data_IF_288134062048
#
_entry.id   IF_288134062048
#
_cell.length_a   1.000
_cell.length_b   1.000
_cell.length_c   1.000
_cell.angle_alpha   90.00
_cell.angle_beta   90.00
_cell.angle_gamma   90.00
#
_symmetry.space_group_name_H-M   'P 1'
#
loop_
_entity.id
_entity.type
_entity.pdbx_description
1 polymer ?
#
# COMPACT_ATOMS: atom_id res chain seq x y z
N UNK A 1 38.30 10.19 55.52
CA UNK A 1 38.13 10.76 54.02
C UNK A 1 39.60 11.78 53.69
N UNK A 2 40.03 11.11 52.81
CA UNK A 2 41.43 12.02 52.29
C UNK A 2 41.05 12.67 51.55
N UNK A 3 41.84 14.19 51.68
CA UNK A 3 41.40 15.63 50.83
C UNK A 3 41.20 14.52 49.34
N UNK A 4 42.25 13.99 49.29
CA UNK A 4 42.22 13.49 47.41
C UNK A 4 40.73 12.90 47.16
N UNK A 5 40.08 12.20 47.71
CA UNK A 5 39.15 11.72 47.52
C UNK A 5 37.71 13.08 47.52
N UNK A 6 37.75 13.86 47.98
CA UNK A 6 37.06 14.85 48.25
C UNK A 6 37.09 15.81 47.47
N UNK A 7 38.48 15.94 46.82
CA UNK A 7 38.53 17.06 45.96
C UNK A 7 38.72 16.48 44.12
N UNK A 8 38.67 15.27 44.24
CA UNK A 8 38.41 14.40 43.40
C UNK A 8 36.71 14.60 42.74
N UNK A 9 35.47 14.18 43.96
CA UNK A 9 34.22 14.69 43.70
C UNK A 9 33.86 15.79 43.31
N UNK A 10 34.62 17.17 44.19
CA UNK A 10 34.64 18.35 43.76
C UNK A 10 35.05 18.57 42.07
N UNK A 11 35.85 18.00 41.87
CA UNK A 11 35.72 18.00 40.66
C UNK A 11 35.33 17.57 39.39
N UNK A 12 34.26 16.79 39.79
CA UNK A 12 33.42 15.55 38.89
C UNK A 12 32.37 16.42 38.70
N UNK A 13 31.78 17.50 40.34
CA UNK A 13 31.19 17.91 40.23
C UNK A 13 31.03 19.35 39.42
N UNK A 14 31.85 19.89 39.58
CA UNK A 14 32.48 21.19 38.90
C UNK A 14 32.06 20.60 37.18
N UNK A 15 32.62 19.75 36.76
CA UNK A 15 32.94 19.66 34.89
C UNK A 15 31.31 18.98 35.08
N UNK A 16 30.50 18.28 35.92
CA UNK A 16 29.04 18.28 35.19
C UNK A 16 28.31 19.73 35.71
N UNK A 17 28.23 20.23 36.65
CA UNK A 17 27.75 21.93 36.37
C UNK A 17 27.98 22.62 35.41
N UNK A 18 29.01 22.42 34.80
CA UNK A 18 29.86 23.09 33.89
C UNK A 18 29.11 22.50 32.54
N UNK A 19 29.30 21.21 32.17
CA UNK A 19 28.19 21.25 31.14
C UNK A 19 26.75 21.27 30.90
N UNK A 20 26.36 21.42 32.26
CA UNK A 20 25.27 22.00 32.53
C UNK A 20 24.66 23.12 31.40
N UNK A 21 25.34 23.92 32.16
CA UNK A 21 25.64 24.88 32.02
C UNK A 21 25.50 25.70 30.83
N UNK A 22 26.92 24.97 29.80
CA UNK A 22 26.96 25.03 28.46
C UNK A 22 25.84 24.95 27.79
N UNK A 23 24.95 23.63 28.55
CA UNK A 23 23.53 23.23 27.32
C UNK A 23 22.56 23.62 27.34
N UNK A 24 22.57 24.83 28.68
CA UNK A 24 21.44 25.48 28.99
C UNK A 24 21.30 27.00 28.11
N UNK A 25 23.07 27.32 28.39
CA UNK A 25 23.30 28.44 27.31
C UNK A 25 22.99 28.53 25.72
N UNK A 26 23.41 26.74 25.22
CA UNK A 26 23.03 26.42 23.91
C UNK A 26 21.57 26.66 23.44
N UNK A 27 20.85 26.26 24.67
CA UNK A 27 19.35 26.29 24.54
C UNK A 27 18.55 27.59 24.76
N UNK A 28 19.15 28.49 25.28
CA UNK A 28 18.47 30.12 25.21
C UNK A 28 19.02 30.62 24.09
N UNK A 29 20.30 30.40 23.52
CA UNK A 29 20.89 31.07 21.80
C UNK A 29 20.45 30.68 20.90
N UNK A 30 19.48 29.40 20.91
CA UNK A 30 18.97 28.93 20.00
C UNK A 30 17.55 28.84 20.13
N UNK A 31 16.54 29.69 21.38
CA UNK A 31 15.58 29.62 21.62
C UNK A 31 14.24 30.17 20.60
N UNK A 32 15.39 30.73 19.77
CA UNK A 32 13.78 31.29 18.87
C UNK A 32 14.22 30.75 17.00
N UNK A 33 15.56 30.24 17.18
CA UNK A 33 15.70 29.39 16.26
C UNK A 33 14.36 28.30 15.65
N UNK A 34 13.93 28.16 14.38
CA UNK A 34 12.96 27.44 14.04
C UNK A 34 13.32 26.38 13.71
N UNK A 35 13.04 24.88 14.20
CA UNK A 35 13.50 23.82 14.42
C UNK A 35 14.75 23.12 15.01
N UNK A 36 14.85 24.34 16.32
CA UNK A 36 15.77 23.92 17.17
C UNK A 36 15.20 23.12 18.77
N UNK A 37 15.51 21.63 18.82
CA UNK A 37 14.91 20.62 20.08
C UNK A 37 16.15 21.00 21.01
N UNK A 38 15.53 21.68 22.30
CA UNK A 38 16.23 21.54 23.65
C UNK A 38 16.57 20.41 23.92
N UNK A 39 18.06 20.78 24.70
CA UNK A 39 18.82 19.43 24.86
C UNK A 39 18.82 19.80 26.40
N UNK A 40 19.07 18.59 27.54
CA UNK A 40 18.86 17.72 28.38
C UNK A 40 20.13 17.06 29.03
N UNK A 41 20.73 17.43 29.80
CA UNK A 41 21.72 16.70 30.62
C UNK A 41 20.81 15.97 31.57
N UNK A 42 21.35 14.46 31.47
CA UNK A 42 21.47 13.42 32.11
C UNK A 42 22.86 13.19 33.29
N UNK A 43 22.44 13.37 34.44
CA UNK A 43 23.45 12.80 35.31
C UNK A 43 23.47 11.82 35.87
N UNK A 44 24.82 10.97 36.31
CA UNK A 44 24.84 9.44 36.52
C UNK A 44 25.90 9.16 37.84
N UNK A 45 25.69 8.46 38.90
CA UNK A 45 26.38 8.77 40.07
C UNK A 45 27.56 7.36 39.51
N UNK A 46 28.81 8.11 39.39
CA UNK A 46 30.16 7.20 39.11
C UNK A 46 29.95 6.01 39.72
N UNK A 47 30.34 5.10 39.47
CA UNK A 47 30.64 3.66 40.03
C UNK A 47 31.51 4.25 41.36
N UNK A 48 30.91 3.06 42.47
CA UNK A 48 31.78 3.61 44.02
C UNK A 48 32.78 2.52 43.53
N UNK A 49 34.07 3.17 44.15
CA UNK A 49 35.12 1.79 44.26
C UNK A 49 35.06 1.59 45.81
N UNK A 50 34.65 0.12 46.08
CA UNK A 50 34.68 -0.37 47.17
C UNK A 50 36.13 -0.81 47.78
N UNK A 51 36.21 0.10 48.90
CA UNK A 51 37.95 -0.47 49.83
C UNK A 51 37.07 -0.76 50.79
N UNK A 52 38.07 -1.48 51.73
CA UNK A 52 37.63 -2.32 53.10
C UNK A 52 37.39 -2.16 54.19
N UNK A 53 37.55 -0.64 53.95
CA UNK A 53 36.65 0.07 54.99
C UNK A 53 35.17 1.02 54.66
N UNK A 54 34.83 0.73 53.54
CA UNK A 54 33.33 1.43 53.27
C UNK A 54 33.20 1.45 52.00
N UNK A 55 32.25 2.24 51.64
CA UNK A 55 32.16 2.60 49.81
C UNK A 55 32.35 3.80 49.79
N UNK A 56 33.25 4.18 48.57
CA UNK A 56 33.36 5.91 48.43
C UNK A 56 33.03 5.65 47.38
N UNK A 57 31.94 7.02 47.04
CA UNK A 57 31.45 7.63 46.13
C UNK A 57 32.58 7.93 44.85
N UNK A 58 32.50 8.14 43.55
CA UNK A 58 33.23 9.33 43.11
C UNK A 58 32.92 10.28 42.03
N UNK A 59 31.49 10.82 42.82
CA UNK A 59 30.99 12.33 42.42
C UNK A 59 29.60 11.22 41.43
N UNK A 60 29.11 12.36 40.75
CA UNK A 60 28.43 12.23 39.22
C UNK A 60 29.44 12.37 38.17
N UNK A 61 29.03 11.71 36.94
CA UNK A 61 29.04 11.81 35.39
C UNK A 61 28.53 12.63 34.14
N UNK A 62 28.40 13.26 33.65
CA UNK A 62 27.05 13.05 32.46
C UNK A 62 27.37 11.34 31.80
N UNK A 63 25.59 11.33 31.93
CA UNK A 63 25.20 10.05 31.11
C UNK A 63 25.80 10.04 29.73
N UNK A 64 24.45 11.07 28.98
CA UNK A 64 24.19 11.69 27.87
C UNK A 64 23.50 12.94 27.99
N UNK A 65 23.36 13.18 26.65
CA UNK A 65 22.73 15.04 25.89
C UNK A 65 21.66 14.09 25.55
N UNK A 66 20.52 14.05 26.16
CA UNK A 66 18.91 13.84 25.41
C UNK A 66 18.53 15.29 24.18
N UNK A 67 18.01 15.19 23.52
CA UNK A 67 17.23 15.99 22.81
C UNK A 67 15.81 15.67 22.99
N UNK A 68 14.75 17.02 23.44
CA UNK A 68 13.49 17.02 24.19
C UNK A 68 13.08 17.43 22.50
N UNK A 69 12.68 15.62 22.13
CA UNK A 69 11.75 15.90 20.77
C UNK A 69 10.33 15.60 21.21
N UNK A 70 9.41 16.10 21.27
CA UNK A 70 8.07 15.70 21.36
C UNK A 70 7.76 14.38 21.16
N UNK A 71 8.03 13.40 21.55
CA UNK A 71 8.10 12.00 21.66
C UNK A 71 6.81 11.89 20.86
N UNK A 72 5.82 11.99 21.67
CA UNK A 72 4.22 12.14 20.80
C UNK A 72 3.88 12.74 19.82
N UNK A 73 4.47 14.02 19.52
CA UNK A 73 4.34 14.75 18.17
C UNK A 73 5.35 14.03 17.38
N UNK A 74 6.20 13.07 17.50
CA UNK A 74 6.86 12.33 16.51
C UNK A 74 6.27 11.19 15.81
N UNK A 75 5.33 10.30 17.30
CA UNK A 75 4.82 9.15 16.82
C UNK A 75 3.85 9.81 16.45
N UNK A 76 3.03 11.14 16.12
CA UNK A 76 2.27 11.60 15.69
C UNK A 76 2.59 12.04 14.00
N UNK A 77 3.33 12.07 13.76
CA UNK A 77 3.95 12.39 12.22
C UNK A 77 4.14 11.10 11.85
N UNK A 78 4.86 10.56 12.45
CA UNK A 78 5.15 8.82 11.74
C UNK A 78 3.90 8.16 11.37
N UNK A 79 2.96 8.64 12.41
CA UNK A 79 1.49 7.77 11.92
C UNK A 79 0.55 8.24 10.67
N UNK A 80 0.82 9.74 10.41
CA UNK A 80 -0.30 10.28 9.87
C UNK A 80 0.96 10.15 8.30
N UNK A 81 1.84 10.28 8.45
CA UNK A 81 2.98 9.69 6.76
C UNK A 81 2.67 8.85 6.47
N UNK A 82 2.71 7.48 7.70
CA UNK A 82 2.01 5.85 7.42
C UNK A 82 0.83 5.51 6.97
N UNK A 83 0.44 6.75 7.27
CA UNK A 83 -1.65 6.46 7.03
C UNK A 83 -1.35 7.28 5.45
N UNK A 84 -1.04 8.45 5.22
CA UNK A 84 -1.03 9.37 4.46
C UNK A 84 -0.31 7.97 2.71
N UNK A 85 1.18 7.47 3.05
CA UNK A 85 1.56 6.17 2.12
C UNK A 85 0.54 5.24 1.87
N UNK A 86 -0.43 4.63 3.22
CA UNK A 86 -1.08 3.62 2.75
C UNK A 86 -2.94 4.29 1.59
N UNK A 87 -3.05 5.22 2.01
CA UNK A 87 -4.28 5.89 1.43
C UNK A 87 -3.59 6.76 -0.35
N UNK A 88 -2.27 6.73 -0.50
CA UNK A 88 -1.77 6.92 -1.86
C UNK A 88 -1.29 5.42 -2.50
N UNK A 89 -1.16 4.03 -1.89
CA UNK A 89 -1.20 2.82 -2.64
C UNK A 89 -2.75 2.84 -2.81
N UNK A 90 -3.59 2.99 -2.20
CA UNK A 90 -5.00 2.38 -2.17
C UNK A 90 -5.40 2.90 -3.10
N UNK A 91 -4.68 4.25 -3.75
CA UNK A 91 -5.74 4.88 -5.15
C UNK A 91 -5.03 4.61 -5.91
N UNK A 92 -3.65 4.45 -6.09
CA UNK A 92 -3.06 3.72 -7.22
C UNK A 92 -3.52 2.51 -7.62
N UNK A 93 -3.69 1.50 -6.93
CA UNK A 93 -4.41 -0.07 -6.93
C UNK A 93 -5.74 0.75 -7.44
N UNK A 94 -6.51 1.45 -7.07
CA UNK A 94 -8.46 1.78 -7.29
C UNK A 94 -7.65 1.92 -8.77
N UNK A 95 -6.84 3.03 -8.98
CA UNK A 95 -7.34 3.22 -10.72
C UNK A 95 -6.31 1.95 -11.21
N UNK A 96 -5.66 0.78 -11.09
CA UNK A 96 -5.13 -0.26 -12.00
C UNK A 96 -6.35 -1.05 -11.99
N UNK A 97 -7.16 -1.04 -10.98
CA UNK A 97 -8.25 -2.00 -11.15
C UNK A 97 -9.36 -1.07 -12.44
N UNK A 98 -9.80 -0.13 -12.10
CA UNK A 98 -10.15 0.72 -13.37
C UNK A 98 -9.95 0.79 -14.40
N UNK A 99 -8.61 0.72 -14.66
CA UNK A 99 -7.74 0.68 -16.22
C UNK A 99 -7.65 -0.48 -16.48
N UNK A 100 -7.81 -1.76 -15.66
CA UNK A 100 -7.53 -3.21 -16.36
C UNK A 100 -9.40 -3.41 -16.74
N UNK A 101 -10.17 -2.68 -15.90
CA UNK A 101 -12.09 -2.94 -16.43
C UNK A 101 -12.00 -2.36 -17.49
N UNK A 102 -11.54 -1.41 -17.52
CA UNK A 102 -11.39 -0.37 -19.02
C UNK A 102 -11.01 -1.16 -20.24
N UNK A 103 -9.75 -1.78 -19.80
CA UNK A 103 -8.87 -2.55 -20.76
C UNK A 103 -9.78 -4.40 -21.45
N UNK A 104 -10.31 -4.70 -20.85
CA UNK A 104 -11.26 -5.59 -20.34
C UNK A 104 -12.97 -5.37 -21.75
N UNK A 105 -13.23 -4.32 -21.02
CA UNK A 105 -14.72 -3.59 -21.60
C UNK A 105 -14.00 -3.61 -23.24
N UNK A 106 -12.88 -2.52 -23.35
CA UNK A 106 -12.63 -2.29 -24.50
C UNK A 106 -11.91 -3.57 -25.93
N UNK A 107 -11.89 -5.07 -25.34
CA UNK A 107 -11.83 -6.03 -25.66
C UNK A 107 -13.36 -7.04 -26.07
N UNK A 108 -13.76 -6.95 -25.10
CA UNK A 108 -15.15 -7.13 -25.04
C UNK A 108 -15.99 -6.81 -26.41
N UNK A 109 -15.93 -5.55 -25.80
CA UNK A 109 -16.14 -4.81 -27.31
C UNK A 109 -15.79 -5.53 -28.93
N UNK A 110 -14.41 -5.41 -29.20
CA UNK A 110 -13.45 -5.77 -29.77
C UNK A 110 -13.86 -6.81 -30.42
N UNK A 111 -13.91 -8.11 -29.14
CA UNK A 111 -14.57 -9.53 -29.59
C UNK A 111 -15.89 -9.38 -29.99
N UNK A 112 -17.00 -8.84 -29.77
CA UNK A 112 -18.31 -8.53 -30.31
C UNK A 112 -18.46 -8.09 -31.61
N UNK A 113 -17.90 -7.30 -31.91
CA UNK A 113 -17.62 -6.90 -33.26
C UNK A 113 -16.95 -7.44 -34.26
N UNK A 114 -15.50 -8.45 -33.56
CA UNK A 114 -14.83 -9.50 -34.29
C UNK A 114 -16.66 -10.30 -34.54
N UNK A 115 -16.73 -10.74 -33.36
CA UNK A 115 -18.11 -12.02 -34.17
C UNK A 115 -19.11 -12.05 -35.52
N UNK A 116 -19.48 -10.60 -35.23
CA UNK A 116 -20.37 -10.28 -36.97
C UNK A 116 -19.13 -10.19 -37.72
N UNK A 117 -18.30 -9.77 -37.68
CA UNK A 117 -17.60 -10.34 -38.99
C UNK A 117 -17.28 -11.48 -39.16
N UNK A 118 -16.90 -12.32 -38.52
CA UNK A 118 -16.50 -13.71 -38.35
C UNK A 118 -18.62 -14.49 -39.20
N UNK A 119 -19.10 -13.84 -38.36
CA UNK A 119 -20.44 -14.58 -38.95
C UNK A 119 -20.95 -14.11 -40.56
N UNK A 120 -20.27 -13.16 -40.53
CA UNK A 120 -20.79 -12.64 -42.47
C UNK A 120 -19.85 -13.43 -42.98
N UNK A 121 -18.47 -13.39 -42.63
CA UNK A 121 -17.68 -14.37 -43.31
C UNK A 121 -17.48 -15.68 -43.61
N UNK A 122 -18.48 -16.39 -42.83
CA UNK A 122 -18.80 -17.84 -42.74
C UNK A 122 -19.94 -18.31 -43.50
N UNK A 123 -20.76 -16.71 -43.57
CA UNK A 123 -22.00 -17.42 -44.71
C UNK A 123 -21.45 -17.02 -46.02
N UNK A 124 -20.25 -16.43 -46.28
CA UNK A 124 -19.93 -16.32 -47.24
C UNK A 124 -19.03 -17.66 -48.17
N UNK A 125 -18.95 -18.36 -47.27
CA UNK A 125 -18.21 -19.89 -47.36
C UNK A 125 -17.06 -20.30 -47.35
N UNK A 126 -16.23 -18.60 -47.45
CA UNK A 126 -14.52 -18.88 -47.30
C UNK A 126 -14.52 -18.49 -45.59
N UNK A 127 -13.39 -19.35 -45.04
CA UNK A 127 -12.88 -20.05 -43.28
C UNK A 127 -12.39 -18.42 -43.51
N UNK A 128 -12.65 -17.58 -42.45
CA UNK A 128 -11.51 -16.12 -42.20
C UNK A 128 -10.77 -16.52 -41.08
N UNK A 129 -9.90 -17.25 -41.81
CA UNK A 129 -8.67 -17.73 -40.03
C UNK A 129 -7.97 -16.61 -40.08
N UNK A 130 -8.09 -15.27 -40.46
CA UNK A 130 -7.08 -13.94 -40.08
C UNK A 130 -7.91 -13.59 -38.71
N UNK A 131 -9.73 -13.68 -39.00
CA UNK A 131 -10.19 -13.22 -38.19
C UNK A 131 -10.90 -14.24 -36.74
N UNK A 132 -10.21 -15.39 -37.17
CA UNK A 132 -10.17 -16.72 -36.19
C UNK A 132 -8.97 -16.46 -35.27
N UNK A 133 -7.70 -16.24 -35.79
CA UNK A 133 -6.43 -15.89 -34.81
C UNK A 133 -6.39 -14.44 -34.43
N UNK A 134 -7.52 -13.25 -34.96
CA UNK A 134 -7.38 -11.89 -34.12
C UNK A 134 -8.57 -12.11 -32.81
N UNK A 135 -9.28 -13.52 -32.96
CA UNK A 135 -10.27 -13.33 -31.82
C UNK A 135 -9.56 -14.24 -30.84
N UNK A 136 -8.57 -15.33 -31.07
CA UNK A 136 -8.38 -15.96 -30.27
C UNK A 136 -7.54 -15.22 -29.55
N UNK A 137 -6.47 -14.19 -30.26
CA UNK A 137 -5.29 -13.17 -29.44
C UNK A 137 -6.48 -12.65 -28.52
N UNK A 138 -7.28 -11.97 -28.76
CA UNK A 138 -8.71 -11.26 -27.77
C UNK A 138 -8.65 -12.00 -26.51
N UNK A 139 -9.33 -12.88 -27.23
CA UNK A 139 -9.70 -14.23 -26.07
C UNK A 139 -8.17 -14.54 -25.12
N UNK A 140 -7.11 -14.60 -25.52
CA UNK A 140 -5.77 -14.31 -24.58
C UNK A 140 -5.55 -13.42 -24.13
N UNK A 141 -5.77 -12.32 -24.50
CA UNK A 141 -5.89 -11.08 -23.62
C UNK A 141 -6.60 -10.76 -22.67
N UNK A 142 -8.08 -11.19 -22.68
CA UNK A 142 -8.79 -11.29 -21.88
C UNK A 142 -8.59 -12.38 -20.75
N UNK A 143 -8.46 -13.39 -21.07
CA UNK A 143 -7.57 -14.41 -19.83
C UNK A 143 -6.42 -13.43 -19.16
N UNK A 144 -5.69 -13.03 -19.75
CA UNK A 144 -4.35 -12.39 -19.12
C UNK A 144 -4.88 -11.60 -17.82
N UNK A 145 -6.05 -10.44 -17.90
CA UNK A 145 -6.61 -9.85 -17.28
C UNK A 145 -7.58 -10.64 -16.47
N UNK A 146 -8.88 -11.45 -16.99
CA UNK A 146 -9.55 -12.48 -15.98
C UNK A 146 -9.57 -13.78 -16.43
N UNK A 147 -9.98 -14.70 -15.43
CA UNK A 147 -10.58 -16.02 -15.68
C UNK A 147 -11.39 -16.34 -16.38
N UNK A 148 -11.40 -16.82 -17.91
CA UNK A 148 -11.97 -16.41 -18.41
C UNK A 148 -12.42 -17.89 -19.33
N UNK A 149 -13.56 -18.15 -20.06
CA UNK A 149 -13.77 -19.49 -20.91
C UNK A 149 -14.49 -19.11 -22.28
N UNK A 150 -14.01 -19.22 -23.45
CA UNK A 150 -14.51 -19.34 -24.54
C UNK A 150 -15.60 -20.49 -24.86
N UNK A 151 -16.67 -20.27 -25.24
CA UNK A 151 -17.62 -21.39 -26.42
C UNK A 151 -17.63 -20.80 -27.76
N UNK A 152 -17.28 -21.84 -28.38
CA UNK A 152 -17.11 -21.55 -29.72
C UNK A 152 -18.94 -21.58 -30.11
N UNK A 153 -19.79 -21.42 -30.79
CA UNK A 153 -21.06 -21.66 -31.07
C UNK A 153 -20.81 -22.06 -32.54
N UNK A 154 -21.95 -22.81 -33.11
CA UNK A 154 -22.40 -23.96 -34.42
C UNK A 154 -22.20 -22.27 -35.68
N UNK A 155 -22.09 -21.32 -35.30
CA UNK A 155 -22.54 -19.77 -36.37
C UNK A 155 -20.82 -19.10 -36.13
N UNK A 156 -19.87 -20.18 -35.74
CA UNK A 156 -18.52 -19.58 -35.24
C UNK A 156 -18.02 -18.45 -34.71
N UNK A 157 -18.86 -17.85 -34.01
CA UNK A 157 -19.01 -16.80 -33.04
C UNK A 157 -18.44 -17.48 -31.71
N UNK A 158 -18.03 -16.67 -30.90
CA UNK A 158 -17.27 -16.98 -29.41
C UNK A 158 -18.36 -16.39 -28.07
N UNK A 159 -18.59 -17.03 -27.63
CA UNK A 159 -19.54 -16.47 -25.86
C UNK A 159 -18.37 -16.51 -25.58
N UNK A 160 -17.97 -15.33 -24.25
CA UNK A 160 -16.89 -15.71 -23.01
C UNK A 160 -17.84 -15.24 -21.69
N UNK A 161 -17.44 -15.71 -21.60
CA UNK A 161 -17.77 -16.22 -19.72
C UNK A 161 -16.43 -15.98 -18.78
N UNK A 162 -17.23 -16.01 -17.66
CA UNK A 162 -15.99 -15.59 -16.43
C UNK A 162 -16.56 -16.84 -15.78
N UNK A 163 -15.15 -17.27 -14.81
CA UNK A 163 -14.98 -18.52 -14.46
C UNK A 163 -16.29 -18.49 -13.25
N UNK A 164 -17.18 -17.77 -12.79
CA UNK A 164 -18.13 -17.55 -12.05
C UNK A 164 -18.99 -17.63 -12.64
N UNK A 165 -19.52 -17.61 -13.87
CA UNK A 165 -20.57 -18.40 -14.57
C UNK A 165 -21.49 -17.21 -15.55
N UNK A 166 -20.84 -15.89 -15.05
CA UNK A 166 -21.42 -14.52 -15.65
C UNK A 166 -21.01 -14.42 -17.26
N UNK A 167 -21.77 -14.06 -18.36
CA UNK A 167 -21.33 -13.67 -19.49
C UNK A 167 -20.97 -12.40 -19.56
N UNK A 168 -19.52 -12.19 -20.08
CA UNK A 168 -19.05 -11.15 -20.58
C UNK A 168 -19.33 -10.44 -22.46
N UNK A 169 -19.72 -11.75 -23.44
CA UNK A 169 -19.80 -11.64 -24.80
C UNK A 169 -20.56 -13.04 -25.04
N UNK A 170 -21.66 -12.09 -25.58
CA UNK A 170 -22.43 -13.69 -25.85
C UNK A 170 -22.56 -13.10 -27.57
N UNK A 171 -22.13 -13.73 -28.60
CA UNK A 171 -22.30 -13.63 -30.20
C UNK A 171 -21.39 -12.20 -29.92
N UNK A 172 -22.64 -10.88 -30.72
CA UNK A 172 -22.42 -9.65 -31.17
C UNK A 172 -22.74 -9.00 -30.29
N UNK A 173 -22.61 -9.31 -28.55
CA UNK A 173 -23.07 -8.27 -27.80
C UNK A 173 -22.01 -8.30 -26.61
N UNK A 174 -21.84 -7.29 -26.16
CA UNK A 174 -21.02 -7.40 -24.76
C UNK A 174 -21.39 -6.60 -23.37
N UNK A 175 -21.40 -7.29 -22.57
CA UNK A 175 -21.84 -7.02 -21.19
C UNK A 175 -20.34 -5.91 -20.75
N UNK A 176 -20.50 -4.59 -20.55
CA UNK A 176 -19.92 -4.02 -19.56
C UNK A 176 -19.49 -4.15 -17.96
N UNK A 177 -18.55 -4.29 -17.79
CA UNK A 177 -17.77 -4.80 -16.11
C UNK A 177 -17.92 -3.00 -16.04
N UNK A 178 -17.85 -3.19 -14.47
CA UNK A 178 -18.11 -1.81 -13.50
C UNK A 178 -16.97 -2.24 -12.33
N UNK A 179 -16.02 -1.09 -12.08
CA UNK A 179 -14.96 -0.97 -10.77
C UNK A 179 -16.03 -0.53 -9.64
N UNK A 180 -16.98 -0.79 -8.89
CA UNK A 180 -17.89 0.36 -8.04
C UNK A 180 -17.38 0.18 -6.58
N UNK A 181 -17.57 1.43 -5.65
CA UNK A 181 -16.96 1.61 -4.49
C UNK A 181 -18.06 0.43 -3.91
N UNK A 182 -16.99 -0.08 -3.32
CA UNK A 182 -17.97 -1.15 -1.62
C UNK A 182 -18.85 -0.50 -1.00
N UNK A 183 -20.53 -0.87 -0.71
CA UNK A 183 -21.15 0.14 0.11
C UNK A 183 -20.71 -0.16 1.87
N UNK A 184 -19.81 -0.52 2.10
CA UNK A 184 -19.90 -1.27 3.52
C UNK A 184 -18.49 -0.76 3.91
N UNK A 185 -17.62 -0.73 2.89
CA UNK A 185 -15.91 0.12 2.78
C UNK A 185 -15.99 1.04 1.82
N UNK A 186 -15.63 2.19 1.55
CA UNK A 186 -15.91 2.98 0.16
C UNK A 186 -14.43 2.88 -0.88
N UNK A 187 -13.88 2.75 0.48
CA UNK A 187 -11.83 2.33 0.35
C UNK A 187 -11.79 1.14 -0.60
N UNK A 188 -12.73 0.27 -0.66
CA UNK A 188 -12.11 -0.86 -1.42
C UNK A 188 -13.83 -0.92 -2.99
N UNK A 189 -12.49 -1.51 -3.84
CA UNK A 189 -13.57 -1.73 -5.00
C UNK A 189 -13.84 -2.88 -5.20
N UNK A 190 -15.20 -3.38 -5.53
CA UNK A 190 -16.08 -4.36 -5.92
C UNK A 190 -16.13 -4.24 -7.33
N UNK A 191 -16.36 -6.00 -8.22
CA UNK A 191 -16.89 -6.30 -9.42
C UNK A 191 -18.20 -6.17 -10.00
N UNK A 192 -18.54 -5.52 -10.48
CA UNK A 192 -20.10 -5.74 -10.87
C UNK A 192 -20.39 -5.94 -12.64
N UNK A 193 -20.81 -6.46 -12.98
CA UNK A 193 -21.64 -6.39 -14.89
C UNK A 193 -22.75 -5.86 -14.74
N UNK A 194 -23.03 -4.94 -15.94
CA UNK A 194 -24.04 -4.29 -16.39
C UNK A 194 -24.56 -5.61 -17.52
N UNK A 195 -25.48 -5.39 -17.09
CA UNK A 195 -26.73 -6.47 -17.77
C UNK A 195 -27.59 -5.26 -18.16
N UNK A 196 -28.24 -6.20 -19.11
CA UNK A 196 -30.09 -5.13 -19.66
C UNK A 196 -31.01 -4.99 -18.07
N UNK A 197 -30.78 -6.11 -17.63
CA UNK A 197 -31.87 -6.52 -16.57
C UNK A 197 -31.33 -5.24 -14.81
N UNK A 198 -29.84 -4.91 -15.07
CA UNK A 198 -29.10 -4.11 -13.71
C UNK A 198 -27.89 -4.56 -13.58
N UNK A 199 -27.67 -4.11 -12.65
CA UNK A 199 -25.85 -4.38 -12.09
C UNK A 199 -26.16 -5.98 -11.38
N UNK A 200 -25.06 -6.77 -12.22
CA UNK A 200 -24.93 -7.96 -10.86
C UNK A 200 -23.45 -7.97 -10.57
N UNK A 201 -23.46 -7.93 -9.30
CA UNK A 201 -22.28 -7.56 -8.27
C UNK A 201 -21.68 -9.26 -8.28
N UNK A 202 -20.41 -9.40 -8.70
CA UNK A 202 -19.38 -9.99 -8.67
C UNK A 202 -18.68 -10.47 -7.14
N UNK A 203 -19.56 -11.49 -6.89
CA UNK A 203 -19.31 -11.91 -5.15
C UNK A 203 -17.95 -12.44 -4.83
N UNK A 204 -17.55 -13.16 -6.12
CA UNK A 204 -16.10 -13.89 -6.10
C UNK A 204 -15.03 -13.34 -7.35
N UNK A 205 -14.99 -12.49 -7.91
CA UNK A 205 -14.05 -11.78 -8.73
C UNK A 205 -12.87 -12.04 -8.27
N UNK A 206 -12.66 -11.86 -6.64
CA UNK A 206 -10.99 -11.87 -6.27
C UNK A 206 -10.70 -13.52 -6.11
N UNK A 207 -11.63 -14.00 -6.55
CA UNK A 207 -10.75 -15.76 -5.99
C UNK A 207 -10.67 -16.05 -7.97
N UNK A 208 -10.73 -15.66 -8.26
CA UNK A 208 -10.05 -16.25 -9.60
C UNK A 208 -8.40 -15.83 -10.12
N UNK A 209 -8.08 -16.08 -11.19
CA UNK A 209 -6.82 -15.78 -11.90
C UNK A 209 -6.94 -14.68 -12.66
N UNK A 210 -5.73 -14.22 -12.64
CA UNK A 210 -5.55 -13.25 -13.59
C UNK A 210 -4.97 -11.68 -13.11
N UNK A 211 -5.11 -10.60 -13.42
CA UNK A 211 -3.99 -9.45 -13.24
C UNK A 211 -5.66 -8.86 -11.91
N UNK A 212 -6.63 -9.00 -12.78
CA UNK A 212 -7.64 -8.24 -11.61
C UNK A 212 -7.69 -8.88 -10.78
N UNK A 213 -7.92 -10.48 -10.24
CA UNK A 213 -8.44 -10.84 -9.06
C UNK A 213 -7.18 -10.67 -8.18
N UNK A 214 -5.92 -10.52 -8.59
CA UNK A 214 -4.61 -10.45 -8.08
C UNK A 214 -4.27 -9.21 -7.52
N UNK A 215 -5.12 -7.84 -8.11
CA UNK A 215 -4.94 -6.40 -7.52
C UNK A 215 -6.00 -6.47 -6.57
N UNK A 216 -7.45 -7.33 -6.49
CA UNK A 216 -8.21 -7.21 -5.57
C UNK A 216 -7.93 -8.25 -4.44
N UNK A 217 -6.78 -9.04 -4.30
CA UNK A 217 -6.26 -9.69 -2.99
C UNK A 217 -5.61 -8.96 -2.46
N UNK A 218 -4.74 -7.70 -3.18
CA UNK A 218 -4.07 -7.07 -2.63
C UNK A 218 -4.72 -5.88 -1.81
N UNK A 219 -5.73 -5.52 -2.48
CA UNK A 219 -6.52 -4.73 -1.92
C UNK A 219 -7.36 -5.31 -0.70
N UNK A 220 -7.95 -6.50 -0.79
CA UNK A 220 -8.51 -7.11 0.63
C UNK A 220 -7.50 -7.66 1.92
N UNK A 221 -6.56 -8.30 1.11
CA UNK A 221 -5.27 -8.91 2.16
C UNK A 221 -4.32 -8.17 2.83
N UNK A 222 -3.92 -7.25 1.98
CA UNK A 222 -2.26 -6.95 1.98
C UNK A 222 -2.29 -5.53 2.75
N UNK A 223 -3.44 -4.48 2.73
CA UNK A 223 -3.66 -3.04 2.57
C UNK A 223 -3.83 -3.02 4.26
N UNK A 224 -4.20 -4.17 5.00
CA UNK A 224 -4.74 -4.14 5.84
C UNK A 224 -4.22 -4.37 7.37
N UNK A 225 -3.02 -4.09 7.23
CA UNK A 225 -2.09 -4.26 8.16
C UNK A 225 -1.75 -2.44 9.04
#
# INVERSE_FOLDING_TARGET
MSASALMSTGTAAIFAAYRQVQTTANNISNANTEGYSRQSVALQTARGELTGDGYIGRGVTVSTVTRATNQFLASQTNALTSASATDAVRADLQEDVKSSVAEVNGTTKALAKLNVQISNAANSGHAPNDLLDQRDLLIGRLSEQLDVHAVMGPDGQASVFLASGESLVLGNESNDMLALPDQVDPTRLRLGIQLDTGLTLLSRAADGEGRIPGLLKIQNDDLVA
#
